data_IF_308346487334
#
_entry.id   IF_308346487334
#
_cell.length_a   1.000
_cell.length_b   1.000
_cell.length_c   1.000
_cell.angle_alpha   90.00
_cell.angle_beta   90.00
_cell.angle_gamma   90.00
#
_symmetry.space_group_name_H-M   'P 1'
#
loop_
_entity.id
_entity.type
_entity.pdbx_description
1 polymer ?
#
# COMPACT_ATOMS: atom_id res chain seq x y z
N UNK A 1 -4.45 -27.51 48.56
CA UNK A 1 -3.65 -27.76 47.61
C UNK A 1 -4.62 -27.30 46.17
N UNK A 2 -3.51 -26.65 45.58
CA UNK A 2 -4.58 -26.22 43.81
C UNK A 2 -4.24 -27.75 43.01
N UNK A 3 -5.17 -27.65 42.28
CA UNK A 3 -4.86 -28.89 41.18
C UNK A 3 -4.07 -28.27 40.31
N UNK A 4 -3.17 -29.18 39.88
CA UNK A 4 -2.02 -29.42 38.67
C UNK A 4 -2.78 -29.61 37.46
N UNK A 5 -3.53 -28.43 36.65
CA UNK A 5 -3.55 -28.37 35.24
C UNK A 5 -2.40 -29.17 34.82
N UNK A 6 -2.57 -30.18 33.50
CA UNK A 6 -2.00 -31.01 32.99
C UNK A 6 -1.75 -30.05 31.53
N UNK A 7 -0.65 -29.07 31.30
CA UNK A 7 -0.88 -28.35 29.99
C UNK A 7 -0.23 -30.32 28.55
N UNK A 8 -1.52 -30.00 27.74
CA UNK A 8 -1.05 -31.04 26.67
C UNK A 8 -0.35 -30.37 25.74
N UNK A 9 0.46 -30.70 25.19
CA UNK A 9 1.29 -30.36 24.19
C UNK A 9 0.48 -29.80 23.06
N UNK A 10 0.90 -28.78 22.43
CA UNK A 10 0.14 -28.61 20.89
C UNK A 10 0.64 -29.07 19.99
N UNK A 11 -0.09 -29.45 19.22
CA UNK A 11 0.55 -30.61 17.66
C UNK A 11 1.26 -29.74 17.20
N UNK A 12 2.09 -30.53 16.70
CA UNK A 12 3.21 -29.51 15.57
C UNK A 12 2.45 -29.02 14.77
N UNK A 13 2.80 -27.70 14.06
CA UNK A 13 2.02 -26.76 12.76
C UNK A 13 2.30 -27.38 11.51
N UNK A 14 1.40 -27.69 10.84
CA UNK A 14 1.23 -28.59 9.67
C UNK A 14 2.58 -27.75 8.87
N UNK A 15 2.89 -28.67 8.16
CA UNK A 15 4.25 -28.10 7.22
C UNK A 15 3.69 -27.10 6.28
N UNK A 16 4.15 -26.02 6.18
CA UNK A 16 3.86 -24.98 5.04
C UNK A 16 3.98 -25.51 3.47
N UNK A 17 2.73 -25.01 2.85
CA UNK A 17 2.59 -25.68 1.87
C UNK A 17 4.22 -25.19 1.06
N UNK A 18 4.78 -26.33 0.25
CA UNK A 18 6.02 -25.52 -0.80
C UNK A 18 5.81 -24.25 -1.42
N UNK A 19 6.97 -23.77 -1.50
CA UNK A 19 6.42 -22.25 -2.14
C UNK A 19 6.35 -22.65 -3.63
N UNK A 20 5.19 -22.42 -4.22
CA UNK A 20 4.91 -22.34 -5.50
C UNK A 20 6.68 -21.53 -6.20
N UNK A 21 6.96 -22.43 -7.33
CA UNK A 21 8.00 -21.33 -8.23
C UNK A 21 7.42 -20.19 -9.21
N UNK A 22 8.22 -19.45 -8.59
CA UNK A 22 7.76 -18.03 -9.57
C UNK A 22 7.96 -18.25 -11.22
N UNK A 23 6.73 -18.44 -11.89
CA UNK A 23 6.35 -18.19 -13.12
C UNK A 23 7.26 -17.28 -13.88
N UNK A 24 7.70 -16.10 -13.15
CA UNK A 24 8.81 -14.59 -13.70
C UNK A 24 9.77 -15.45 -13.79
N UNK A 25 10.61 -15.19 -14.80
CA UNK A 25 11.98 -15.44 -15.83
C UNK A 25 12.75 -14.83 -15.29
N UNK A 26 13.89 -15.81 -14.79
CA UNK A 26 14.90 -15.37 -13.82
C UNK A 26 15.33 -14.03 -14.12
N UNK A 27 16.01 -13.53 -14.80
CA UNK A 27 15.99 -12.35 -15.87
C UNK A 27 15.49 -11.68 -15.62
N UNK A 28 13.93 -11.38 -15.05
CA UNK A 28 13.30 -10.49 -14.65
C UNK A 28 12.97 -10.29 -13.26
N UNK A 29 13.46 -11.30 -12.44
CA UNK A 29 13.24 -10.98 -10.98
C UNK A 29 14.40 -10.16 -10.45
N UNK A 30 13.76 -9.27 -9.78
CA UNK A 30 14.66 -8.20 -9.20
C UNK A 30 14.64 -9.19 -7.76
N UNK A 31 16.57 -8.94 -7.48
CA UNK A 31 17.42 -9.87 -6.50
C UNK A 31 16.72 -9.37 -5.13
N UNK A 32 17.17 -9.88 -4.08
CA UNK A 32 17.24 -9.25 -2.52
C UNK A 32 18.48 -9.35 -2.23
N UNK A 33 19.18 -8.26 -1.49
CA UNK A 33 20.07 -8.47 -0.73
C UNK A 33 19.44 -8.80 0.75
N UNK A 34 20.63 -9.68 1.89
CA UNK A 34 19.70 -9.77 3.34
C UNK A 34 21.06 -9.19 4.18
N UNK A 35 20.58 -8.22 4.96
CA UNK A 35 22.45 -8.06 5.97
C UNK A 35 22.12 -8.53 6.96
N UNK A 36 23.18 -9.36 7.71
CA UNK A 36 23.07 -9.62 9.20
C UNK A 36 23.39 -8.83 10.52
N UNK A 37 23.61 -9.40 11.31
CA UNK A 37 24.01 -8.53 12.33
C UNK A 37 25.36 -7.50 12.19
N UNK A 38 24.90 -6.34 12.60
CA UNK A 38 26.33 -5.77 12.52
C UNK A 38 26.26 -4.82 11.00
N UNK A 39 25.37 -5.45 10.39
CA UNK A 39 25.73 -4.61 8.66
C UNK A 39 24.44 -3.54 8.90
N UNK A 40 23.94 -3.75 9.45
CA UNK A 40 22.37 -2.54 9.33
C UNK A 40 22.56 -1.89 11.15
N UNK A 41 21.64 -0.25 10.77
CA UNK A 41 21.58 -0.03 12.11
C UNK A 41 20.21 -0.35 13.02
N UNK A 42 19.24 -0.99 12.31
CA UNK A 42 18.38 -0.86 12.82
C UNK A 42 18.40 -2.52 14.57
N UNK A 43 17.19 -2.13 15.22
CA UNK A 43 17.31 -3.54 15.89
C UNK A 43 17.05 -4.50 15.94
N UNK A 44 17.13 -5.01 14.68
CA UNK A 44 16.95 -6.83 14.47
C UNK A 44 17.75 -7.31 14.31
N UNK A 45 17.78 -8.83 13.87
CA UNK A 45 19.11 -9.43 13.49
C UNK A 45 19.39 -9.48 11.80
N UNK A 46 18.19 -8.84 11.49
CA UNK A 46 18.22 -9.30 9.86
C UNK A 46 17.20 -8.01 9.24
N UNK A 47 18.04 -7.66 8.30
CA UNK A 47 16.92 -7.14 7.60
C UNK A 47 17.23 -7.40 5.48
N UNK A 48 16.28 -7.65 5.21
CA UNK A 48 16.62 -7.34 3.76
C UNK A 48 15.56 -6.32 2.85
N UNK A 49 16.78 -5.93 1.70
CA UNK A 49 15.78 -4.89 0.83
C UNK A 49 16.20 -5.70 -0.73
N UNK A 50 14.86 -5.35 -0.94
CA UNK A 50 14.44 -5.55 -2.72
C UNK A 50 14.28 -4.10 -3.62
N UNK A 51 15.26 -3.79 -4.72
CA UNK A 51 14.88 -3.52 -5.69
C UNK A 51 13.10 -3.63 -6.03
N UNK A 52 12.10 -2.47 -6.49
CA UNK A 52 10.82 -2.91 -6.82
C UNK A 52 10.81 -1.59 -7.84
N UNK A 53 10.30 -2.12 -8.79
CA UNK A 53 9.62 -1.15 -9.61
C UNK A 53 7.67 -0.28 -9.00
N UNK A 54 8.28 0.88 -9.06
CA UNK A 54 6.76 1.98 -8.39
C UNK A 54 6.23 2.57 -9.63
N UNK A 55 4.79 2.49 -9.28
CA UNK A 55 4.52 3.20 -10.01
C UNK A 55 3.33 4.29 -10.17
N UNK A 56 3.63 5.80 -10.59
CA UNK A 56 2.94 6.60 -9.79
C UNK A 56 1.83 7.08 -10.78
N UNK A 57 0.29 6.68 -10.07
CA UNK A 57 -0.65 6.91 -11.21
C UNK A 57 -0.95 7.93 -11.98
N UNK A 58 -0.46 8.82 -11.47
CA UNK A 58 -0.59 10.75 -11.76
C UNK A 58 0.35 11.05 -13.10
N UNK A 59 1.57 9.95 -13.07
CA UNK A 59 2.55 10.12 -14.29
C UNK A 59 2.02 9.10 -15.07
N UNK A 60 1.59 7.78 -15.22
CA UNK A 60 1.81 6.89 -15.92
C UNK A 60 0.44 6.84 -16.38
N UNK A 61 -0.47 6.81 -15.98
CA UNK A 61 -1.90 7.17 -16.36
C UNK A 61 -2.07 8.49 -17.58
N UNK A 62 -1.17 9.16 -17.40
CA UNK A 62 -0.92 10.57 -18.32
C UNK A 62 -0.65 10.18 -19.56
N UNK A 63 0.68 9.13 -18.67
CA UNK A 63 1.86 8.83 -20.87
C UNK A 63 0.54 7.99 -21.09
N UNK A 64 -0.10 6.69 -20.77
CA UNK A 64 -0.90 6.39 -21.20
C UNK A 64 -2.15 7.08 -22.26
N UNK A 65 -2.46 8.02 -21.54
CA UNK A 65 -3.71 8.93 -22.73
C UNK A 65 -3.25 9.48 -23.23
N UNK A 66 -1.22 10.53 -23.42
CA UNK A 66 -0.86 10.58 -24.27
C UNK A 66 -0.59 9.41 -25.76
N UNK A 67 -0.02 8.41 -25.20
CA UNK A 67 -0.28 6.99 -26.26
C UNK A 67 -1.29 6.72 -27.03
N UNK A 68 -2.22 6.78 -26.28
CA UNK A 68 -3.57 6.77 -26.74
C UNK A 68 -3.95 7.76 -28.21
N UNK A 69 -3.57 9.00 -27.99
CA UNK A 69 -3.84 9.90 -28.33
C UNK A 69 -2.84 10.11 -29.48
N UNK A 70 -1.33 9.49 -29.39
CA UNK A 70 -0.69 9.52 -30.46
C UNK A 70 -0.68 8.51 -31.57
N UNK A 71 -1.38 7.60 -30.93
CA UNK A 71 -1.52 6.27 -31.91
C UNK A 71 -3.18 6.61 -32.55
N UNK A 72 -3.57 7.90 -32.52
CA UNK A 72 -5.07 7.99 -33.40
C UNK A 72 -5.84 7.52 -32.59
N UNK A 73 -6.25 7.05 -31.55
CA UNK A 73 -7.14 7.09 -30.55
C UNK A 73 -8.16 8.78 -29.95
N UNK A 74 -9.27 8.69 -30.18
CA UNK A 74 -10.27 9.59 -29.73
C UNK A 74 -10.81 9.64 -28.46
N UNK A 75 -10.70 10.61 -27.26
CA UNK A 75 -11.19 10.35 -25.91
C UNK A 75 -12.63 11.25 -25.51
N UNK A 76 -13.73 10.30 -25.78
CA UNK A 76 -14.88 10.84 -25.45
C UNK A 76 -15.42 11.26 -24.18
N UNK A 77 -15.50 11.94 -23.96
CA UNK A 77 -16.20 11.96 -21.90
C UNK A 77 -17.91 12.05 -22.23
N UNK A 78 -17.89 10.52 -22.24
CA UNK A 78 -19.90 10.30 -21.64
C UNK A 78 -19.97 9.51 -20.79
N UNK A 79 -21.50 9.41 -20.64
CA UNK A 79 -21.87 8.80 -19.36
C UNK A 79 -22.27 7.81 -20.33
N UNK A 80 -23.05 6.24 -19.80
CA UNK A 80 -23.52 5.59 -19.97
C UNK A 80 -24.46 4.73 -18.90
N UNK A 81 -25.81 5.13 -18.39
CA UNK A 81 -27.01 4.78 -17.32
C UNK A 81 -27.21 3.37 -17.64
N UNK A 82 -27.67 2.61 -18.57
CA UNK A 82 -28.35 1.41 -19.22
C UNK A 82 -27.52 0.77 -19.62
N UNK A 83 -27.70 -0.12 -19.98
CA UNK A 83 -26.83 -1.29 -20.80
C UNK A 83 -27.38 -0.96 -22.85
N UNK A 84 -29.07 -0.43 -22.13
CA UNK A 84 -29.36 0.18 -23.85
C UNK A 84 -28.40 1.98 -24.56
N UNK A 85 -28.03 2.41 -23.59
CA UNK A 85 -27.40 3.59 -23.58
C UNK A 85 -26.06 3.20 -24.90
N UNK A 86 -25.39 2.16 -24.70
CA UNK A 86 -24.47 1.26 -25.78
C UNK A 86 -24.70 1.28 -27.04
N UNK A 87 -26.17 0.77 -27.40
CA UNK A 87 -26.42 0.50 -28.63
C UNK A 87 -26.74 1.92 -29.26
N UNK A 88 -26.73 3.03 -28.69
CA UNK A 88 -26.16 4.49 -29.47
C UNK A 88 -24.39 4.55 -30.13
N UNK A 89 -23.83 3.42 -29.62
CA UNK A 89 -22.01 3.45 -30.07
C UNK A 89 -22.28 2.84 -31.91
N UNK A 90 -21.58 3.32 -32.49
CA UNK A 90 -21.66 2.76 -33.98
C UNK A 90 -20.18 2.10 -34.40
N UNK A 91 -19.39 1.92 -32.61
CA UNK A 91 -18.21 0.61 -33.61
C UNK A 91 -19.14 -0.93 -32.92
N UNK A 92 -18.55 -1.76 -34.01
CA UNK A 92 -18.59 -2.84 -33.55
C UNK A 92 -17.74 -3.74 -32.46
N UNK A 93 -17.10 -3.24 -31.94
CA UNK A 93 -17.10 -4.18 -30.64
C UNK A 93 -16.73 -2.87 -29.38
N UNK A 94 -17.34 -3.75 -28.14
CA UNK A 94 -16.79 -2.76 -27.35
C UNK A 94 -15.76 -3.48 -26.37
N UNK A 95 -15.47 -2.90 -25.50
CA UNK A 95 -14.22 -3.41 -24.50
C UNK A 95 -15.28 -2.95 -23.41
N UNK A 96 -15.50 -3.85 -22.12
CA UNK A 96 -16.31 -3.06 -21.14
C UNK A 96 -14.90 -3.25 -20.04
N UNK A 97 -14.21 -2.01 -19.80
CA UNK A 97 -13.66 -1.62 -18.70
C UNK A 97 -14.12 -0.86 -17.52
N UNK A 98 -14.86 -1.02 -17.19
CA UNK A 98 -15.89 -0.02 -16.44
C UNK A 98 -15.69 -0.30 -14.56
N UNK A 99 -14.80 -1.24 -14.80
CA UNK A 99 -14.87 -1.64 -13.36
C UNK A 99 -15.91 -1.92 -12.13
N UNK A 100 -16.10 -1.42 -11.25
CA UNK A 100 -16.75 -1.08 -10.06
C UNK A 100 -18.24 -0.55 -10.86
N UNK A 101 -17.90 -0.20 -11.63
CA UNK A 101 -19.09 0.95 -12.58
C UNK A 101 -20.06 -0.08 -12.90
N UNK A 102 -19.27 -1.11 -13.73
CA UNK A 102 -20.30 -2.35 -13.68
C UNK A 102 -21.10 -2.91 -12.95
N UNK A 103 -20.89 -2.63 -11.45
CA UNK A 103 -22.53 -3.28 -10.91
C UNK A 103 -23.94 -2.67 -10.89
N UNK A 104 -23.67 -1.24 -11.74
CA UNK A 104 -24.63 -0.87 -11.76
C UNK A 104 -25.12 -0.65 -13.72
N UNK A 105 -23.89 -0.48 -14.24
CA UNK A 105 -24.51 -0.47 -15.52
C UNK A 105 -25.01 -1.74 -16.29
N UNK A 106 -24.55 -2.91 -16.07
CA UNK A 106 -24.58 -4.49 -15.92
C UNK A 106 -25.31 -5.06 -14.88
N UNK A 107 -25.72 -4.61 -14.00
CA UNK A 107 -26.44 -5.24 -12.46
C UNK A 107 -25.43 -6.39 -12.51
N UNK A 108 -24.12 -6.34 -12.52
CA UNK A 108 -23.17 -7.49 -12.00
C UNK A 108 -23.29 -7.11 -10.50
N UNK A 109 -24.02 -8.61 -9.56
CA UNK A 109 -24.06 -8.40 -8.36
C UNK A 109 -23.09 -8.88 -7.74
N UNK A 110 -22.30 -9.80 -8.59
CA UNK A 110 -20.93 -10.46 -8.00
C UNK A 110 -19.63 -9.41 -7.31
N UNK A 111 -19.92 -8.09 -7.94
CA UNK A 111 -19.33 -7.24 -7.65
C UNK A 111 -19.02 -6.54 -6.57
N UNK A 112 -18.58 -6.24 -5.34
CA UNK A 112 -18.59 -5.51 -4.27
C UNK A 112 -17.72 -4.56 -4.33
N UNK A 113 -17.42 -3.26 -3.00
CA UNK A 113 -16.45 -2.57 -3.39
C UNK A 113 -15.63 -3.05 -2.39
N UNK A 114 -14.17 -2.90 -2.37
CA UNK A 114 -12.88 -3.16 -1.24
C UNK A 114 -12.32 -1.68 -1.07
N UNK A 115 -13.30 -0.73 -0.50
CA UNK A 115 -12.58 0.30 -0.14
C UNK A 115 -11.46 0.39 0.94
N UNK A 116 -10.66 0.82 -0.16
CA UNK A 116 -9.20 1.52 0.67
C UNK A 116 -9.05 3.10 0.56
N UNK A 117 -8.41 3.68 2.10
CA UNK A 117 -8.19 4.79 2.09
C UNK A 117 -6.73 5.17 2.28
N UNK A 118 -6.40 6.06 1.68
CA UNK A 118 -5.22 6.60 1.73
C UNK A 118 -4.68 7.79 2.51
N UNK A 119 -3.67 8.31 3.15
CA UNK A 119 -3.13 9.24 3.86
C UNK A 119 -2.13 9.98 3.19
N UNK A 120 -2.16 11.26 2.41
CA UNK A 120 -0.94 11.50 1.75
C UNK A 120 -0.34 12.42 2.93
N UNK A 121 0.80 12.32 2.84
CA UNK A 121 1.88 13.38 3.95
C UNK A 121 2.91 14.59 2.64
N UNK A 122 3.48 14.92 2.94
CA UNK A 122 4.35 15.94 2.06
C UNK A 122 5.27 15.29 1.52
N UNK A 123 6.05 15.27 0.39
CA UNK A 123 6.73 14.55 -0.36
C UNK A 123 7.99 15.14 0.39
N UNK A 124 9.02 14.09 0.51
CA UNK A 124 10.66 13.83 1.37
C UNK A 124 11.21 13.66 0.01
N UNK A 125 12.11 14.14 -0.79
CA UNK A 125 12.70 14.05 -1.72
C UNK A 125 13.86 12.29 -1.92
N UNK A 126 14.20 12.72 -0.08
CA UNK A 126 15.07 11.28 0.27
C UNK A 126 14.62 10.20 0.64
N UNK A 127 13.54 10.19 0.53
CA UNK A 127 12.46 8.93 1.02
C UNK A 127 12.36 7.87 -0.09
N UNK A 128 12.80 7.04 -0.56
CA UNK A 128 12.78 6.33 -2.20
C UNK A 128 12.77 4.85 -1.87
N UNK A 129 12.42 4.69 -0.41
CA UNK A 129 11.72 3.29 0.04
C UNK A 129 10.32 2.93 0.37
N UNK A 130 9.25 1.94 -0.23
CA UNK A 130 8.35 1.61 0.42
C UNK A 130 8.33 0.98 1.77
N UNK A 131 7.48 1.04 2.61
CA UNK A 131 7.19 0.12 3.63
C UNK A 131 6.02 -1.13 3.28
N UNK A 132 5.92 -2.24 3.86
CA UNK A 132 5.07 -3.27 3.36
C UNK A 132 5.04 -3.89 4.76
N UNK A 133 3.79 -4.14 5.49
CA UNK A 133 3.59 -4.77 6.99
C UNK A 133 3.44 -3.42 8.28
N UNK A 134 3.60 -3.64 9.27
CA UNK A 134 3.86 -3.24 10.39
C UNK A 134 3.48 -4.18 11.52
N UNK A 135 3.74 -3.22 13.07
CA UNK A 135 4.35 -4.05 13.78
C UNK A 135 3.25 -4.78 14.50
N UNK A 136 1.84 -4.51 14.39
CA UNK A 136 0.80 -4.80 14.97
C UNK A 136 0.09 -5.66 13.78
N UNK A 137 -0.50 -7.12 14.14
CA UNK A 137 -1.14 -8.08 13.41
C UNK A 137 -2.09 -7.47 13.07
N UNK A 138 -2.49 -6.53 11.81
CA UNK A 138 -4.05 -6.41 11.61
C UNK A 138 -4.45 -7.19 10.78
N UNK A 139 -6.10 -7.76 10.79
CA UNK A 139 -6.42 -8.31 9.30
C UNK A 139 -5.74 -7.42 8.27
N UNK A 140 -5.82 -8.15 6.95
CA UNK A 140 -5.47 -7.43 5.53
C UNK A 140 -4.30 -7.53 5.62
N UNK A 141 -3.63 -6.61 4.59
CA UNK A 141 -1.89 -6.22 4.16
C UNK A 141 -1.56 -5.50 4.97
N UNK A 142 -1.47 -4.97 6.56
CA UNK A 142 -0.79 -4.30 7.08
C UNK A 142 -0.88 -2.94 6.34
N UNK A 143 -0.32 -1.99 7.20
CA UNK A 143 -0.03 -0.81 7.06
C UNK A 143 0.97 -0.97 5.75
N UNK A 144 1.11 -0.04 4.83
CA UNK A 144 2.22 0.58 4.08
C UNK A 144 2.37 1.85 3.72
N UNK A 145 3.79 2.27 2.98
CA UNK A 145 3.89 3.71 2.59
C UNK A 145 4.74 3.56 1.28
N UNK A 146 4.36 4.55 0.40
CA UNK A 146 4.69 4.23 -0.77
C UNK A 146 5.37 6.20 -0.74
N UNK A 147 6.56 6.31 -1.07
CA UNK A 147 6.57 7.61 -1.85
C UNK A 147 6.68 8.07 -3.24
N UNK A 148 5.69 9.33 -3.65
CA UNK A 148 5.24 10.02 -4.78
C UNK A 148 6.35 11.29 -4.84
N UNK A 149 5.85 11.31 -6.02
CA UNK A 149 6.67 12.98 -6.06
C UNK A 149 5.83 14.05 -5.87
N UNK A 150 4.59 13.73 -5.66
CA UNK A 150 3.91 14.67 -5.09
C UNK A 150 3.32 14.39 -3.41
N UNK A 151 3.97 13.24 -2.64
CA UNK A 151 3.55 13.47 -1.32
C UNK A 151 4.17 11.86 -1.42
N UNK A 152 3.84 11.70 0.14
CA UNK A 152 4.22 10.30 0.90
C UNK A 152 2.56 9.47 1.50
N UNK A 153 2.51 8.28 0.54
CA UNK A 153 1.11 8.02 0.61
C UNK A 153 1.10 6.77 1.54
N UNK A 154 0.67 6.85 2.77
CA UNK A 154 0.02 5.82 4.05
C UNK A 154 -1.68 5.50 3.42
N UNK A 155 -1.20 4.18 3.64
CA UNK A 155 -2.53 3.32 3.23
C UNK A 155 -2.51 1.59 4.39
N UNK A 156 -3.34 0.95 4.11
CA UNK A 156 -3.54 -0.04 4.86
C UNK A 156 -4.74 -0.50 5.02
N UNK A 157 -5.58 0.26 4.75
CA UNK A 157 -7.40 -0.13 5.15
C UNK A 157 -8.31 -0.82 3.44
N UNK A 158 -8.80 -1.69 4.35
CA UNK A 158 -9.52 -2.60 3.28
C UNK A 158 -10.74 -3.24 4.14
N UNK A 159 -11.99 -2.24 3.43
CA UNK A 159 -12.89 -2.37 4.10
C UNK A 159 -14.05 -2.72 2.84
N UNK A 160 -14.92 -3.90 2.98
CA UNK A 160 -15.42 -4.72 1.75
C UNK A 160 -17.23 -4.11 2.40
N UNK A 161 -17.27 -3.96 1.03
CA UNK A 161 -18.72 -3.24 1.25
C UNK A 161 -19.25 -2.01 1.24
N UNK A 162 -17.79 -1.50 1.81
CA UNK A 162 -18.09 0.23 1.89
C UNK A 162 -18.30 0.81 0.86
N UNK A 163 -19.47 1.78 0.28
CA UNK A 163 -19.38 2.07 -0.86
C UNK A 163 -19.60 3.63 -0.54
N UNK A 164 -18.89 4.45 0.89
CA UNK A 164 -19.12 5.28 1.03
C UNK A 164 -17.52 6.32 0.51
N UNK A 165 -17.29 7.32 0.03
CA UNK A 165 -16.40 8.19 -0.61
C UNK A 165 -15.69 8.82 0.69
N UNK A 166 -16.64 9.45 1.51
CA UNK A 166 -15.46 9.92 2.96
C UNK A 166 -14.96 9.56 3.91
N UNK A 167 -14.13 10.09 3.88
CA UNK A 167 -12.56 9.56 4.90
C UNK A 167 -13.45 9.29 6.29
N UNK A 168 -12.88 8.23 6.73
CA UNK A 168 -12.68 7.01 7.78
C UNK A 168 -11.69 8.24 8.58
N UNK A 169 -11.87 9.12 9.48
CA UNK A 169 -10.81 9.65 10.25
C UNK A 169 -10.34 8.68 11.16
N UNK A 170 -10.95 7.67 11.89
CA UNK A 170 -10.43 6.84 12.80
C UNK A 170 -9.41 6.19 12.09
N UNK A 171 -9.77 5.61 10.70
CA UNK A 171 -9.00 4.81 10.11
C UNK A 171 -7.71 5.23 9.89
N UNK A 172 -7.70 6.84 9.56
CA UNK A 172 -6.59 7.99 9.10
C UNK A 172 -5.62 7.54 10.63
N UNK A 173 -6.22 7.86 11.47
CA UNK A 173 -5.84 7.95 12.62
C UNK A 173 -4.66 7.07 13.09
N UNK A 174 -5.45 5.21 12.90
CA UNK A 174 -5.02 3.94 12.96
C UNK A 174 -3.62 4.10 11.70
N UNK A 175 -3.92 4.45 10.82
CA UNK A 175 -2.57 4.42 9.73
C UNK A 175 -1.58 4.68 10.37
N UNK A 176 -1.50 6.27 10.55
CA UNK A 176 -0.45 6.75 11.05
C UNK A 176 0.00 6.66 12.11
N UNK A 177 -0.83 6.70 13.28
CA UNK A 177 0.06 6.06 14.29
C UNK A 177 0.48 4.20 14.46
N UNK A 178 -0.13 3.48 13.37
CA UNK A 178 0.85 2.23 13.15
C UNK A 178 2.31 2.53 12.00
N UNK A 179 2.50 3.81 11.59
CA UNK A 179 3.65 3.93 10.92
C UNK A 179 4.66 4.69 11.88
N UNK A 180 3.65 5.91 12.75
CA UNK A 180 4.97 6.14 13.85
C UNK A 180 5.59 5.21 14.77
N UNK A 181 4.82 4.36 15.18
CA UNK A 181 5.22 3.03 15.97
C UNK A 181 5.95 1.90 14.70
N UNK A 182 6.14 1.81 13.74
CA UNK A 182 6.99 1.21 12.77
C UNK A 182 8.13 2.09 13.00
N UNK A 183 8.30 3.55 12.51
CA UNK A 183 9.28 4.17 12.39
C UNK A 183 9.88 4.62 13.60
N UNK A 184 9.56 4.58 14.79
CA UNK A 184 9.89 4.01 16.40
C UNK A 184 10.71 2.94 16.49
N UNK A 185 10.20 1.75 15.95
CA UNK A 185 10.63 0.70 16.79
C UNK A 185 12.09 0.28 15.76
N UNK A 186 12.47 1.23 14.88
CA UNK A 186 13.43 1.12 13.50
C UNK A 186 14.81 2.04 14.06
N UNK A 187 14.14 2.74 15.12
CA UNK A 187 15.28 3.72 15.58
C UNK A 187 15.81 2.73 16.47
N UNK A 188 17.36 2.47 16.07
CA UNK A 188 18.30 1.93 16.56
C UNK A 188 19.44 2.86 17.70
N UNK A 189 19.97 2.06 18.82
CA UNK A 189 20.59 3.23 19.33
C UNK A 189 21.33 4.05 18.88
N UNK A 190 21.91 5.19 19.24
CA UNK A 190 22.74 6.20 18.17
C UNK A 190 24.02 5.58 17.45
N UNK A 191 24.52 4.64 16.28
CA UNK A 191 25.58 4.42 16.13
C UNK A 191 27.20 5.12 16.60
N UNK A 192 28.04 4.40 17.42
CA UNK A 192 29.09 5.43 17.20
C UNK A 192 29.87 5.20 16.51
N UNK A 193 29.25 5.72 15.11
CA UNK A 193 30.24 5.79 13.84
C UNK A 193 28.81 6.57 13.26
N UNK A 194 29.78 7.59 13.02
CA UNK A 194 28.95 9.14 12.20
C UNK A 194 29.25 8.69 10.65
N UNK A 195 27.98 7.97 10.17
CA UNK A 195 27.82 8.81 8.92
C UNK A 195 26.83 9.97 8.58
N UNK A 196 27.87 10.82 7.70
CA UNK A 196 27.22 12.33 7.74
C UNK A 196 25.34 11.87 7.49
N UNK A 197 24.99 12.40 8.47
CA UNK A 197 23.50 13.18 8.11
C UNK A 197 23.09 14.32 8.07
N UNK A 198 22.20 14.81 7.28
CA UNK A 198 21.54 15.80 7.94
C UNK A 198 20.60 15.14 8.81
N UNK A 199 20.48 15.76 10.24
CA UNK A 199 19.85 15.49 11.51
C UNK A 199 18.30 15.16 11.44
N UNK A 200 17.66 14.56 11.94
CA UNK A 200 15.86 14.38 11.92
C UNK A 200 16.02 15.18 13.08
N UNK A 201 14.66 16.28 12.96
CA UNK A 201 14.07 17.43 13.40
C UNK A 201 13.96 17.10 14.80
N UNK A 202 14.63 18.22 16.12
CA UNK A 202 14.85 17.98 17.28
C UNK A 202 13.14 17.08 17.78
N UNK A 203 11.82 18.01 17.06
CA UNK A 203 10.86 17.35 17.63
C UNK A 203 9.99 16.42 16.35
N UNK A 204 9.33 15.15 17.19
CA UNK A 204 8.25 14.59 16.12
C UNK A 204 6.97 15.24 16.65
N UNK A 205 6.24 15.91 15.42
CA UNK A 205 5.28 15.97 15.73
C UNK A 205 4.01 15.16 16.14
N UNK A 206 3.19 15.94 17.03
CA UNK A 206 2.45 14.66 17.85
C UNK A 206 1.36 14.66 16.36
N UNK A 207 0.59 13.44 16.37
CA UNK A 207 -0.39 12.95 15.28
C UNK A 207 -1.49 14.14 14.79
N UNK A 208 -1.76 14.83 16.19
CA UNK A 208 -2.92 16.08 15.61
C UNK A 208 -2.40 16.99 15.18
N UNK A 209 -0.57 17.56 15.39
CA UNK A 209 -0.11 18.77 14.24
C UNK A 209 0.00 18.51 13.14
N UNK A 210 -0.49 16.97 12.35
CA UNK A 210 -0.72 16.94 10.98
C UNK A 210 -2.18 17.06 10.56
N UNK A 211 -2.92 17.65 11.65
CA UNK A 211 -4.00 17.52 11.28
C UNK A 211 -5.07 18.58 11.22
N UNK A 212 -4.44 19.66 11.25
CA UNK A 212 -4.16 21.31 11.83
C UNK A 212 -4.86 21.50 12.70
N UNK A 213 -5.30 20.33 13.49
CA UNK A 213 -5.85 20.96 14.67
C UNK A 213 -5.40 22.23 16.12
N UNK A 214 -3.59 22.16 16.00
CA UNK A 214 -3.26 22.64 16.71
C UNK A 214 -3.73 24.82 16.44
N UNK A 215 -4.23 25.13 16.76
CA UNK A 215 -4.73 26.83 16.19
C UNK A 215 -3.68 27.55 17.68
#
# INVERSE_FOLDING_TARGET
PPANASVRPTPPSAPSPPRRQSLLPQELRTGSVTLGPGEHPFPTPYVSYRPAIRIEPSIYLDALVEDVLLFGGDIVIRKFDTQRDLMSLEESVIVNCTGLGSSTLFNDRELTPLKGQLTVLVAQPEVDYNTFGGLRRTGGFGIHMQPRSDGIVLGGTSERGVWSLEPNEEARRQIVEGHIELFDAMRGLPPTTRIASVGPPDHIPPVEAFFGLNS
#
